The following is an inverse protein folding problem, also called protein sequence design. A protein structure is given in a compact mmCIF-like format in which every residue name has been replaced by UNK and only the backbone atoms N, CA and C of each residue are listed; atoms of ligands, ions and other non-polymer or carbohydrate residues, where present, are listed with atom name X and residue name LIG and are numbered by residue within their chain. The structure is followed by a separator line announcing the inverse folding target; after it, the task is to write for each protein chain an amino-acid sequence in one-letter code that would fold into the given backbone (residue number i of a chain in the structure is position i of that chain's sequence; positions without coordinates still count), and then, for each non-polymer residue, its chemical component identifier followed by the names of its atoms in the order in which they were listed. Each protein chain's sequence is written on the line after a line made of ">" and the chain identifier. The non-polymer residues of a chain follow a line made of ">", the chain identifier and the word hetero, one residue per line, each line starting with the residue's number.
data_IF_675030110689
#
_entry.id   IF_675030110689
#
_cell.length_a   1.000
_cell.length_b   1.000
_cell.length_c   1.000
_cell.angle_alpha   90.00
_cell.angle_beta   90.00
_cell.angle_gamma   90.00
#
_symmetry.space_group_name_H-M   'P 1'
#
loop_
_entity.id
_entity.type
_entity.pdbx_description
1 polymer ?
#
# COMPACT_ATOMS: atom_id res chain seq x y z
N UNK A 1 -33.96 -70.87 -43.79
CA UNK A 1 -32.69 -70.09 -42.87
C UNK A 1 -33.79 -68.67 -42.95
N UNK A 2 -34.13 -68.18 -41.37
CA UNK A 2 -34.67 -66.88 -41.53
C UNK A 2 -33.97 -66.03 -40.66
N UNK A 3 -33.15 -64.69 -41.46
CA UNK A 3 -32.49 -63.62 -41.23
C UNK A 3 -33.13 -62.59 -40.21
N UNK A 4 -33.17 -62.89 -38.67
CA UNK A 4 -33.93 -61.66 -37.74
C UNK A 4 -33.09 -60.09 -37.63
N UNK A 5 -34.09 -59.34 -38.12
CA UNK A 5 -33.89 -58.22 -38.55
C UNK A 5 -33.67 -57.47 -37.31
N UNK A 6 -32.41 -57.10 -36.31
CA UNK A 6 -32.68 -56.70 -35.15
C UNK A 6 -33.20 -55.19 -35.37
N UNK A 7 -34.20 -54.72 -34.81
CA UNK A 7 -34.88 -53.39 -34.62
C UNK A 7 -33.61 -52.25 -34.44
N UNK A 8 -33.75 -51.20 -34.84
CA UNK A 8 -32.82 -50.11 -33.90
C UNK A 8 -33.43 -49.39 -33.17
N UNK A 9 -33.47 -49.40 -31.84
CA UNK A 9 -33.62 -49.05 -30.84
C UNK A 9 -33.56 -47.19 -31.14
N UNK A 10 -34.32 -46.13 -30.45
CA UNK A 10 -34.21 -44.48 -30.45
C UNK A 10 -33.12 -44.03 -30.06
N UNK A 11 -32.49 -44.19 -30.90
CA UNK A 11 -30.77 -43.64 -30.66
C UNK A 11 -31.15 -42.09 -30.82
N UNK A 12 -31.98 -41.35 -30.90
CA UNK A 12 -31.94 -40.04 -31.62
C UNK A 12 -32.41 -39.36 -29.85
N UNK A 13 -33.21 -39.51 -29.13
CA UNK A 13 -34.20 -38.85 -28.19
C UNK A 13 -33.16 -38.79 -26.87
N UNK A 14 -32.63 -39.98 -26.53
CA UNK A 14 -31.40 -39.70 -25.20
C UNK A 14 -30.18 -38.85 -25.89
N UNK A 15 -29.93 -38.50 -27.19
CA UNK A 15 -29.36 -37.57 -27.68
C UNK A 15 -28.87 -36.03 -27.47
N UNK A 16 -30.98 -36.03 -28.00
CA UNK A 16 -30.96 -35.03 -27.60
C UNK A 16 -31.51 -34.66 -26.17
N UNK A 17 -31.88 -35.41 -25.23
CA UNK A 17 -31.75 -34.81 -23.98
C UNK A 17 -30.52 -34.78 -23.34
N UNK A 18 -29.80 -35.15 -24.06
CA UNK A 18 -28.29 -35.05 -23.36
C UNK A 18 -27.58 -33.92 -23.93
N UNK A 19 -28.08 -33.27 -25.15
CA UNK A 19 -28.09 -32.36 -25.67
C UNK A 19 -28.26 -31.07 -24.69
N UNK A 20 -29.72 -30.68 -24.87
CA UNK A 20 -30.73 -30.13 -23.98
C UNK A 20 -29.89 -29.60 -22.84
N UNK A 21 -29.69 -30.53 -21.75
CA UNK A 21 -29.01 -31.05 -20.51
C UNK A 21 -27.53 -29.96 -20.44
N UNK A 22 -26.77 -30.14 -21.49
CA UNK A 22 -25.59 -29.66 -22.08
C UNK A 22 -25.33 -28.20 -21.86
N UNK A 23 -26.65 -28.34 -22.75
CA UNK A 23 -27.16 -26.47 -22.85
C UNK A 23 -27.52 -25.91 -22.04
N UNK A 24 -28.32 -26.61 -21.07
CA UNK A 24 -29.08 -25.42 -19.71
C UNK A 24 -27.87 -25.70 -18.93
N UNK A 25 -26.99 -26.92 -18.92
CA UNK A 25 -25.90 -26.26 -17.41
C UNK A 25 -25.03 -25.77 -18.13
N UNK A 26 -24.25 -25.45 -19.65
CA UNK A 26 -23.46 -24.23 -19.84
C UNK A 26 -24.29 -22.86 -19.98
N UNK A 27 -25.13 -22.62 -20.26
CA UNK A 27 -25.88 -21.92 -19.84
C UNK A 27 -26.40 -20.92 -18.05
N UNK A 28 -26.36 -21.95 -17.22
CA UNK A 28 -26.49 -21.55 -15.65
C UNK A 28 -25.23 -21.86 -15.72
N UNK A 29 -24.25 -21.91 -15.59
CA UNK A 29 -22.75 -21.76 -14.72
C UNK A 29 -22.07 -20.76 -15.92
N UNK A 30 -22.41 -20.39 -16.68
CA UNK A 30 -22.21 -19.19 -17.60
C UNK A 30 -23.02 -18.19 -16.83
N UNK A 31 -24.03 -17.73 -16.30
CA UNK A 31 -25.12 -17.12 -15.65
C UNK A 31 -24.07 -16.99 -14.75
N UNK A 32 -23.72 -17.51 -13.69
CA UNK A 32 -23.93 -17.76 -12.37
C UNK A 32 -22.23 -17.11 -12.42
N UNK A 33 -21.35 -17.35 -13.23
CA UNK A 33 -19.91 -17.03 -13.73
C UNK A 33 -20.76 -15.13 -13.56
N UNK A 34 -21.02 -15.04 -14.87
CA UNK A 34 -21.73 -13.21 -14.95
C UNK A 34 -21.85 -12.48 -13.84
N UNK A 35 -22.91 -13.22 -12.87
CA UNK A 35 -23.63 -12.78 -11.75
C UNK A 35 -22.09 -12.52 -10.48
N UNK A 36 -21.67 -13.14 -10.31
CA UNK A 36 -20.18 -13.65 -9.65
C UNK A 36 -19.14 -12.50 -10.21
N UNK A 37 -19.33 -12.16 -11.59
CA UNK A 37 -17.98 -10.74 -12.32
C UNK A 37 -18.97 -9.64 -11.76
N UNK A 38 -20.19 -9.64 -11.85
CA UNK A 38 -20.77 -8.46 -12.00
C UNK A 38 -20.84 -7.89 -10.36
N UNK A 39 -21.22 -9.01 -8.85
CA UNK A 39 -21.20 -8.14 -7.96
C UNK A 39 -20.25 -8.31 -7.37
N UNK A 40 -19.37 -8.89 -7.97
CA UNK A 40 -17.81 -8.78 -7.18
C UNK A 40 -17.25 -7.27 -6.86
N UNK A 41 -17.10 -7.14 -5.79
CA UNK A 41 -16.77 -5.40 -5.14
C UNK A 41 -15.39 -5.01 -5.93
N UNK A 42 -15.68 -3.94 -6.84
CA UNK A 42 -14.56 -3.59 -7.32
C UNK A 42 -13.87 -2.80 -6.33
N UNK A 43 -12.50 -2.99 -6.27
CA UNK A 43 -11.44 -2.54 -4.81
C UNK A 43 -11.31 -1.53 -5.66
N UNK A 44 -11.73 0.21 -4.83
CA UNK A 44 -11.41 1.37 -5.47
C UNK A 44 -9.56 1.62 -5.01
N UNK A 45 -9.31 1.90 -6.25
CA UNK A 45 -7.69 2.56 -5.47
C UNK A 45 -7.71 3.99 -5.15
N UNK A 46 -7.17 4.42 -3.97
CA UNK A 46 -6.90 5.53 -3.82
C UNK A 46 -6.75 5.74 -1.66
N UNK A 47 -6.20 6.82 -1.81
CA UNK A 47 -5.95 6.93 -0.39
C UNK A 47 -6.71 7.11 1.37
N UNK A 48 -8.22 6.80 0.56
CA UNK A 48 -9.10 7.14 1.63
C UNK A 48 -9.31 5.62 2.44
N UNK A 49 -9.79 5.72 3.50
CA UNK A 49 -9.74 4.20 4.01
C UNK A 49 -10.66 3.31 3.56
N UNK A 50 -10.38 2.00 3.58
CA UNK A 50 -11.23 0.77 2.85
C UNK A 50 -10.47 0.67 1.17
N UNK A 51 -9.87 1.54 0.77
CA UNK A 51 -9.36 1.87 -0.79
C UNK A 51 -8.10 1.15 -0.46
N UNK A 52 -7.68 0.30 -2.06
CA UNK A 52 -6.27 -0.13 -2.06
C UNK A 52 -5.89 1.09 -2.34
N UNK A 53 -4.28 1.32 -1.53
CA UNK A 53 -3.34 2.33 -1.84
C UNK A 53 -2.87 2.25 -2.87
N UNK A 54 -2.92 4.06 -3.73
CA UNK A 54 -1.88 3.79 -4.60
C UNK A 54 -0.22 3.43 -5.03
N UNK A 55 -0.21 2.50 -5.85
CA UNK A 55 1.15 1.74 -5.98
C UNK A 55 1.40 2.80 -6.63
N UNK A 56 2.94 2.47 -6.41
CA UNK A 56 4.08 3.63 -7.39
C UNK A 56 5.18 2.85 -6.76
N UNK A 57 6.42 3.40 -7.49
CA UNK A 57 7.34 2.83 -8.11
C UNK A 57 8.80 3.84 -8.28
N UNK A 58 10.06 3.51 -7.57
CA UNK A 58 10.89 4.96 -7.31
C UNK A 58 12.24 4.24 -7.35
N UNK A 59 12.99 4.76 -6.83
CA UNK A 59 14.79 4.83 -6.55
C UNK A 59 14.65 4.78 -4.98
N UNK A 60 15.08 4.07 -4.25
CA UNK A 60 14.57 4.04 -2.84
C UNK A 60 16.21 3.86 -2.38
N UNK A 61 16.41 4.31 -0.86
CA UNK A 61 17.94 4.13 0.08
C UNK A 61 17.34 3.48 1.22
N UNK A 62 17.91 2.35 1.27
CA UNK A 62 18.17 1.34 2.42
C UNK A 62 19.73 1.26 2.46
N UNK A 63 20.23 1.98 3.36
CA UNK A 63 21.37 2.02 4.32
C UNK A 63 22.68 1.82 3.54
N UNK A 64 22.60 2.60 2.34
CA UNK A 64 24.16 2.47 2.02
C UNK A 64 23.84 1.87 0.32
N UNK A 65 23.00 1.78 0.16
CA UNK A 65 23.03 1.44 -1.62
C UNK A 65 21.15 2.56 -1.80
N UNK A 66 21.47 2.94 -3.24
CA UNK A 66 20.21 3.11 -3.80
C UNK A 66 19.26 1.72 -4.45
N UNK A 67 18.41 1.52 -4.57
CA UNK A 67 17.75 0.26 -5.20
C UNK A 67 16.56 0.56 -5.75
N UNK A 68 15.49 -0.21 -6.71
CA UNK A 68 14.08 0.08 -7.14
C UNK A 68 13.46 -0.61 -6.24
N UNK A 69 12.35 0.28 -6.09
CA UNK A 69 11.76 -0.20 -4.71
C UNK A 69 10.23 -0.07 -5.45
N UNK A 70 9.03 -0.97 -5.12
CA UNK A 70 8.06 -0.99 -5.40
C UNK A 70 6.37 -0.79 -4.05
N UNK A 71 5.93 -0.02 -3.57
CA UNK A 71 5.00 -0.35 -2.65
C UNK A 71 4.50 -1.68 -2.51
N UNK A 72 3.60 -1.87 -3.85
CA UNK A 72 2.92 -3.00 -3.66
C UNK A 72 3.54 -4.39 -3.70
N UNK A 73 5.12 -4.53 -3.67
CA UNK A 73 6.36 -5.72 -3.72
C UNK A 73 5.88 -6.15 -1.37
N UNK A 74 5.28 -5.02 -1.23
CA UNK A 74 5.10 -5.15 0.29
C UNK A 74 3.76 -6.10 0.73
N UNK A 75 2.67 -6.18 -0.04
CA UNK A 75 1.63 -6.75 -0.27
C UNK A 75 0.96 -7.64 0.33
N UNK A 76 0.67 -8.26 1.25
CA UNK A 76 0.35 -9.62 0.77
C UNK A 76 -1.06 -10.01 0.46
N UNK A 77 -1.13 -9.97 -0.46
CA UNK A 77 -2.31 -10.04 -1.33
C UNK A 77 -3.63 -11.63 -0.78
N UNK A 78 -3.58 -12.33 0.02
CA UNK A 78 -3.54 -13.26 0.82
C UNK A 78 -4.11 -13.28 2.18
N UNK A 79 -3.52 -11.57 2.57
CA UNK A 79 -3.69 -11.39 4.38
C UNK A 79 -5.60 -11.91 4.07
N UNK A 80 -5.96 -11.75 5.52
CA UNK A 80 -7.32 -11.90 6.47
C UNK A 80 -7.27 -11.17 7.40
N UNK A 81 -8.46 -10.52 7.81
CA UNK A 81 -8.15 -9.71 9.18
C UNK A 81 -8.42 -11.00 10.24
N UNK A 82 -7.17 -10.52 10.86
CA UNK A 82 -6.44 -11.52 12.06
C UNK A 82 -5.05 -12.55 11.94
N UNK A 83 -4.94 -12.87 10.51
CA UNK A 83 -4.15 -13.55 10.44
C UNK A 83 -2.26 -12.56 9.88
N UNK A 84 -1.76 -13.47 10.67
CA UNK A 84 -0.21 -13.15 10.11
C UNK A 84 0.37 -11.74 8.83
N UNK A 85 0.76 -10.83 8.93
CA UNK A 85 1.43 -10.11 8.19
C UNK A 85 1.61 -8.20 8.60
N UNK A 86 2.96 -8.13 7.68
CA UNK A 86 2.95 -6.84 8.13
C UNK A 86 2.07 -5.79 8.06
N UNK A 87 1.78 -5.16 8.86
CA UNK A 87 1.35 -3.78 8.10
C UNK A 87 2.47 -2.80 8.00
N UNK A 88 1.74 -1.54 7.35
CA UNK A 88 2.36 -0.75 6.22
C UNK A 88 2.28 0.53 6.76
N UNK A 89 3.18 1.67 7.42
CA UNK A 89 3.23 2.86 7.44
C UNK A 89 3.68 3.62 5.93
N UNK A 90 3.47 4.06 5.21
CA UNK A 90 3.81 5.49 4.34
C UNK A 90 3.60 6.36 4.96
N UNK A 91 4.85 7.26 4.92
CA UNK A 91 4.68 8.50 5.24
C UNK A 91 5.41 9.72 4.08
N UNK A 92 4.96 10.47 3.73
CA UNK A 92 5.75 11.86 2.98
C UNK A 92 5.80 12.56 3.62
N UNK A 93 7.33 12.93 3.30
CA UNK A 93 8.03 13.99 4.23
C UNK A 93 8.62 15.41 3.16
N UNK A 94 8.93 16.29 3.86
CA UNK A 94 9.86 17.04 2.67
C UNK A 94 11.17 17.07 3.80
N UNK A 95 12.47 16.95 3.35
CA UNK A 95 13.64 16.93 4.52
C UNK A 95 13.96 18.90 5.16
N UNK A 96 13.56 19.71 4.18
CA UNK A 96 12.97 20.71 4.70
C UNK A 96 12.42 21.36 5.52
N UNK A 97 10.98 20.58 5.40
CA UNK A 97 10.06 20.85 6.25
C UNK A 97 10.27 20.48 7.99
N UNK A 98 10.05 21.51 8.89
CA UNK A 98 10.11 22.31 10.10
C UNK A 98 9.30 20.61 10.90
N UNK A 99 8.39 20.77 10.41
CA UNK A 99 7.02 19.30 11.35
C UNK A 99 8.12 17.91 11.13
N UNK A 100 8.32 17.88 9.85
CA UNK A 100 8.37 16.47 9.23
C UNK A 100 10.02 16.61 10.09
N UNK A 101 10.91 17.13 10.21
CA UNK A 101 11.90 17.48 11.05
C UNK A 101 11.75 16.91 12.24
N UNK A 102 10.72 17.37 13.64
CA UNK A 102 9.98 17.16 14.53
C UNK A 102 9.22 15.56 15.04
N UNK A 103 9.10 15.38 13.92
CA UNK A 103 8.45 13.94 13.73
C UNK A 103 9.77 13.19 13.92
N UNK A 104 10.17 13.26 13.31
CA UNK A 104 11.85 11.94 13.40
C UNK A 104 12.44 11.31 14.89
N UNK A 105 11.89 12.16 16.23
CA UNK A 105 11.91 11.30 16.77
C UNK A 105 10.54 10.16 17.14
N UNK A 106 9.42 10.89 17.38
CA UNK A 106 8.04 9.48 16.99
C UNK A 106 8.38 8.65 16.05
N UNK A 107 8.75 9.11 15.06
CA UNK A 107 8.78 7.68 14.06
C UNK A 107 9.80 6.79 14.67
N UNK A 108 10.98 7.55 14.77
CA UNK A 108 12.21 6.79 15.98
C UNK A 108 11.20 5.68 16.88
N UNK A 109 10.74 5.98 17.45
CA UNK A 109 9.63 5.45 19.05
C UNK A 109 9.04 4.54 18.40
N UNK A 110 8.27 5.10 17.53
CA UNK A 110 7.32 4.52 16.69
C UNK A 110 7.41 2.65 16.31
N UNK A 111 8.83 2.98 15.18
CA UNK A 111 9.73 2.03 14.77
C UNK A 111 10.29 0.71 15.72
N UNK A 112 10.74 1.62 16.96
CA UNK A 112 11.22 0.97 17.83
C UNK A 112 10.13 0.03 19.02
N UNK A 113 9.18 0.54 18.87
CA UNK A 113 7.75 -0.38 19.84
C UNK A 113 7.28 -1.41 18.48
N UNK A 114 7.42 -0.91 17.07
CA UNK A 114 6.41 -1.52 16.29
C UNK A 114 7.17 -2.26 15.30
N UNK A 115 8.10 -2.21 15.35
CA UNK A 115 9.23 -2.58 13.84
C UNK A 115 8.94 -3.78 13.68
N UNK A 116 8.55 -4.66 14.17
CA UNK A 116 8.85 -6.13 14.30
C UNK A 116 7.19 -6.40 13.52
N UNK A 117 6.17 -5.75 13.64
CA UNK A 117 4.71 -5.90 13.14
C UNK A 117 4.47 -4.92 12.10
N UNK A 118 5.22 -3.97 11.87
CA UNK A 118 5.33 -3.03 11.33
C UNK A 118 6.07 -2.45 10.36
N UNK A 119 6.22 -2.58 8.94
CA UNK A 119 7.02 -2.00 7.51
C UNK A 119 6.77 -0.46 7.73
N UNK A 120 7.72 -0.12 7.66
CA UNK A 120 8.38 1.40 7.50
C UNK A 120 8.64 2.13 6.66
N UNK A 121 8.05 2.98 5.60
CA UNK A 121 8.34 3.63 4.52
C UNK A 121 7.95 4.87 4.04
N UNK A 122 9.10 5.66 4.41
CA UNK A 122 9.33 7.13 3.67
C UNK A 122 9.24 8.11 2.69
N UNK A 123 8.39 8.35 2.09
CA UNK A 123 8.49 9.10 0.67
C UNK A 123 8.98 10.68 0.91
N UNK A 124 10.48 10.93 0.08
CA UNK A 124 10.30 12.25 0.23
C UNK A 124 10.20 13.01 -1.08
N UNK A 125 9.50 14.12 -1.03
CA UNK A 125 8.57 14.81 -1.76
C UNK A 125 9.43 16.50 -2.03
N UNK A 126 9.20 16.94 -2.66
CA UNK A 126 9.85 18.48 -2.70
C UNK A 126 8.72 19.32 -2.67
N UNK A 127 8.87 20.33 -1.79
CA UNK A 127 7.53 21.22 -2.03
C UNK A 127 7.73 22.07 -2.15
N UNK A 128 8.93 22.90 -2.87
CA UNK A 128 9.51 23.83 -3.54
C UNK A 128 9.32 24.84 -2.35
N UNK A 129 9.85 24.78 -1.23
CA UNK A 129 10.78 25.50 -0.60
C UNK A 129 11.50 26.84 -1.41
N UNK A 130 11.25 27.93 -0.91
CA UNK A 130 11.81 28.71 -2.05
C UNK A 130 13.76 28.92 -0.87
N UNK A 131 14.87 29.08 -2.14
CA UNK A 131 16.18 28.76 -2.07
C UNK A 131 16.56 27.58 -1.53
N UNK A 132 16.33 26.47 -1.73
CA UNK A 132 16.67 25.09 -1.35
C UNK A 132 15.61 24.03 -2.29
N UNK A 133 16.34 23.48 -2.99
CA UNK A 133 16.54 22.09 -3.42
C UNK A 133 16.58 20.91 -3.00
N UNK A 134 16.22 20.01 -2.36
CA UNK A 134 16.42 18.82 -1.67
C UNK A 134 16.99 17.76 -2.78
N UNK A 135 17.74 17.04 -2.82
CA UNK A 135 18.63 15.89 -3.06
C UNK A 135 18.82 14.18 -2.28
N UNK A 136 19.59 13.50 -3.20
CA UNK A 136 19.55 12.01 -2.56
C UNK A 136 20.29 12.05 -1.31
N UNK A 137 21.33 13.05 -1.78
CA UNK A 137 22.79 12.80 -0.42
C UNK A 137 21.98 13.67 1.10
N UNK A 138 21.00 14.50 0.79
CA UNK A 138 20.26 14.91 1.86
C UNK A 138 19.03 13.78 2.29
N UNK A 139 18.42 12.93 1.49
CA UNK A 139 17.64 12.41 1.54
C UNK A 139 18.59 11.54 2.44
N UNK A 140 19.76 10.59 2.13
CA UNK A 140 20.16 9.97 3.38
C UNK A 140 21.31 10.92 4.14
N UNK A 141 21.25 11.47 4.59
CA UNK A 141 21.84 12.25 5.59
C UNK A 141 20.75 12.80 6.36
N UNK A 142 19.26 12.65 5.95
CA UNK A 142 18.48 12.88 6.84
C UNK A 142 17.29 11.65 7.41
N UNK A 143 17.87 10.80 7.13
CA UNK A 143 17.72 9.38 7.24
C UNK A 143 18.69 8.59 8.21
N UNK A 144 19.85 8.83 7.89
CA UNK A 144 20.93 8.08 8.56
C UNK A 144 21.39 9.14 10.01
N UNK A 145 21.05 9.95 9.94
CA UNK A 145 21.55 11.47 11.04
C UNK A 145 22.78 11.90 10.56
N UNK A 146 23.25 11.65 9.08
CA UNK A 146 25.10 11.83 9.29
C UNK A 146 24.88 13.74 9.06
N UNK A 147 26.51 13.86 9.05
CA UNK A 147 26.58 15.53 8.98
C UNK A 147 25.95 15.97 7.11
N UNK A 148 25.06 16.74 7.01
CA UNK A 148 24.62 17.40 5.61
C UNK A 148 24.12 18.83 5.95
N UNK A 149 24.73 20.05 5.55
CA UNK A 149 23.84 20.90 5.58
C UNK A 149 22.97 21.43 4.62
N UNK A 150 21.81 21.90 5.37
CA UNK A 150 20.73 21.53 4.24
C UNK A 150 19.33 21.49 4.50
N UNK A 151 18.66 20.13 5.79
CA UNK A 151 18.25 20.00 6.49
C UNK A 151 17.29 21.19 6.87
N UNK A 152 15.92 21.18 7.21
CA UNK A 152 15.00 22.04 7.96
C UNK A 152 15.66 23.81 7.47
N UNK A 153 15.87 23.65 6.23
CA UNK A 153 16.49 25.10 5.82
C UNK A 153 17.54 25.67 6.86
N UNK A 154 18.81 24.70 6.23
CA UNK A 154 20.29 25.29 6.72
C UNK A 154 20.25 24.93 8.18
N UNK A 155 19.70 23.80 8.57
CA UNK A 155 20.11 23.12 9.78
C UNK A 155 21.40 21.58 8.82
N UNK A 156 22.15 21.39 10.23
CA UNK A 156 22.97 20.06 9.41
C UNK A 156 21.82 18.95 9.87
N UNK A 157 21.63 17.57 9.21
CA UNK A 157 20.86 16.84 9.52
C UNK A 157 21.16 16.15 10.37
N UNK A 158 22.48 15.35 10.78
CA UNK A 158 22.72 15.06 11.78
C UNK A 158 22.43 15.69 13.16
N UNK A 159 21.79 16.60 13.92
CA UNK A 159 20.43 17.22 14.64
C UNK A 159 19.38 17.16 14.37
N UNK A 160 18.86 16.08 13.29
CA UNK A 160 17.20 15.76 13.28
C UNK A 160 17.05 15.19 14.66
N UNK A 161 15.75 15.17 15.03
CA UNK A 161 15.51 14.59 16.51
C UNK A 161 15.18 13.08 16.22
N UNK A 162 15.50 12.11 17.50
CA UNK A 162 14.98 10.82 17.14
C UNK A 162 16.64 9.70 16.97
N UNK A 163 16.49 8.82 16.89
CA UNK A 163 17.33 7.99 16.04
C UNK A 163 17.43 8.08 14.40
N UNK A 164 18.68 7.29 14.22
CA UNK A 164 18.89 7.05 12.39
C UNK A 164 17.49 6.22 12.20
N UNK A 165 17.02 6.01 10.77
CA UNK A 165 15.68 5.41 10.44
C UNK A 165 16.33 4.05 9.74
N UNK A 166 15.94 3.41 10.56
CA UNK A 166 16.62 1.88 9.93
C UNK A 166 15.65 1.44 8.74
N UNK A 167 14.48 1.94 8.21
CA UNK A 167 13.83 1.68 7.34
C UNK A 167 14.20 2.34 5.88
N UNK A 168 13.20 1.70 4.70
CA UNK A 168 13.75 2.59 3.40
C UNK A 168 13.50 3.93 3.04
N UNK A 169 13.38 4.65 2.37
CA UNK A 169 13.88 6.02 2.08
C UNK A 169 13.70 5.98 0.83
N UNK A 170 12.02 6.70 0.05
CA UNK A 170 12.00 6.56 -1.43
C UNK A 170 11.83 7.81 -1.87
N UNK A 171 12.76 7.97 -2.96
CA UNK A 171 13.56 9.53 -3.66
C UNK A 171 11.85 9.52 -4.63
N UNK A 172 10.86 10.49 -4.32
CA UNK A 172 10.07 11.03 -4.83
C UNK A 172 10.39 12.70 -5.34
N UNK A 173 11.29 13.21 -5.14
CA UNK A 173 11.27 14.69 -5.20
C UNK A 173 10.98 15.31 -6.79
N UNK A 174 10.30 14.67 -7.74
CA UNK A 174 9.77 14.95 -8.73
C UNK A 174 8.22 14.99 -8.90
N UNK A 175 7.75 14.77 -7.26
CA UNK A 175 6.34 14.67 -6.88
C UNK A 175 5.28 14.08 -7.20
N UNK A 176 6.11 12.85 -8.36
CA UNK A 176 4.75 12.11 -9.17
C UNK A 176 3.93 11.08 -8.55
N UNK A 177 3.59 10.92 -7.47
CA UNK A 177 3.20 10.06 -6.43
C UNK A 177 2.09 11.05 -5.13
N UNK A 178 2.13 12.13 -5.08
CA UNK A 178 1.79 13.13 -4.76
C UNK A 178 0.65 13.31 -4.70
N UNK A 179 -0.20 13.26 -6.09
CA UNK A 179 -1.51 13.48 -6.70
C UNK A 179 -2.20 12.54 -6.40
N UNK A 180 -1.10 10.77 -6.83
CA UNK A 180 -2.44 9.92 -6.74
C UNK A 180 -2.85 9.63 -5.06
N UNK A 181 -1.89 10.05 -4.11
CA UNK A 181 -2.13 10.00 -2.96
C UNK A 181 -3.10 11.32 -1.90
N UNK A 182 -2.97 11.96 -3.13
CA UNK A 182 -3.95 13.37 -2.24
C UNK A 182 -2.86 14.32 -1.68
N UNK A 183 -2.08 14.15 -1.53
CA UNK A 183 -0.78 14.86 -0.21
C UNK A 183 -1.46 16.47 0.00
N UNK A 184 -1.75 16.68 1.07
CA UNK A 184 -2.04 18.20 1.13
C UNK A 184 -1.03 18.98 1.47
N UNK A 185 -0.07 18.62 1.86
CA UNK A 185 1.25 18.55 1.96
C UNK A 185 2.14 17.48 3.36
N UNK A 186 3.03 18.42 3.45
CA UNK A 186 4.12 17.24 4.48
C UNK A 186 3.89 17.59 6.25
N UNK A 187 4.36 16.97 7.24
CA UNK A 187 4.21 15.74 7.00
C UNK A 187 2.94 15.13 6.86
N UNK A 188 2.49 13.79 5.61
CA UNK A 188 1.37 13.16 5.80
C UNK A 188 1.88 11.27 5.88
N UNK A 189 1.19 11.13 6.70
CA UNK A 189 1.24 9.73 6.67
C UNK A 189 0.00 8.67 7.29
N UNK A 190 -0.04 7.66 6.60
CA UNK A 190 -1.11 6.82 6.75
C UNK A 190 -0.24 5.48 7.02
N UNK A 191 -1.82 4.60 7.68
CA UNK A 191 -1.48 3.01 7.67
C UNK A 191 -1.82 1.74 7.06
N UNK A 192 -1.51 1.10 6.51
CA UNK A 192 -2.07 -0.06 5.37
C UNK A 192 -1.96 -1.15 6.06
N UNK A 193 -3.17 -1.79 5.84
CA UNK A 193 -3.33 -3.29 6.20
C UNK A 193 -2.37 -4.29 5.47
N UNK A 194 -1.59 -5.87 5.78
CA UNK A 194 -0.69 -6.02 5.04
C UNK A 194 -1.18 -6.18 3.64
N UNK A 195 -2.81 -6.72 3.43
CA UNK A 195 -3.20 -6.12 2.01
C UNK A 195 -3.24 -5.31 1.11
N UNK A 196 -2.24 -3.79 1.73
CA UNK A 196 -2.16 -2.73 0.90
C UNK A 196 -3.53 -1.90 0.93
N UNK A 197 -4.72 -2.29 1.97
CA UNK A 197 -6.03 -1.77 1.75
C UNK A 197 -5.32 -0.59 3.15
N UNK A 198 -5.70 0.50 2.81
CA UNK A 198 -5.49 1.95 3.46
C UNK A 198 -6.56 1.65 4.71
N UNK A 199 -5.98 1.62 5.91
CA UNK A 199 -6.46 1.30 7.31
C UNK A 199 -6.65 2.44 8.50
N UNK A 200 -5.94 3.54 7.77
CA UNK A 200 -5.95 4.85 8.85
C UNK A 200 -5.48 6.11 7.66
N UNK A 201 -6.18 7.24 7.90
CA UNK A 201 -5.89 8.28 7.02
C UNK A 201 -6.11 9.61 7.59
N UNK A 202 -5.15 10.61 8.13
CA UNK A 202 -5.02 11.45 9.05
C UNK A 202 -6.45 12.40 8.13
N UNK A 203 -6.66 12.63 7.13
CA UNK A 203 -7.51 13.11 6.67
C UNK A 203 -9.17 12.74 6.63
N UNK A 204 -9.41 11.92 7.67
CA UNK A 204 -10.45 11.22 7.83
C UNK A 204 -10.56 11.54 9.25
N UNK A 205 -9.32 11.72 10.10
CA UNK A 205 -9.33 11.94 11.22
C UNK A 205 -9.07 13.54 12.12
N UNK A 206 -9.08 13.85 11.36
CA UNK A 206 -9.41 15.48 11.58
C UNK A 206 -9.96 16.23 12.68
N UNK A 207 -11.43 15.50 12.85
CA UNK A 207 -12.34 16.06 13.31
C UNK A 207 -12.08 15.35 15.06
N UNK A 208 -11.69 13.73 15.19
CA UNK A 208 -11.68 13.24 16.10
C UNK A 208 -10.42 13.00 16.54
N UNK A 209 -9.50 13.96 16.06
CA UNK A 209 -7.78 13.69 16.55
C UNK A 209 -6.99 12.80 16.64
N UNK A 210 -7.04 11.97 16.47
CA UNK A 210 -6.58 10.77 16.60
C UNK A 210 -5.07 10.50 15.22
N UNK A 211 -4.01 10.74 15.70
CA UNK A 211 -2.62 10.15 15.71
C UNK A 211 -2.39 8.86 15.10
N UNK A 212 -1.26 8.79 14.43
CA UNK A 212 -0.81 7.60 13.94
C UNK A 212 -0.44 6.81 14.82
N UNK A 213 -0.01 7.11 16.25
CA UNK A 213 0.14 6.33 17.63
C UNK A 213 -0.85 5.53 17.98
N UNK A 214 -2.12 6.22 17.93
CA UNK A 214 -3.08 6.00 18.38
C UNK A 214 -3.77 4.88 17.67
N UNK A 215 -3.64 5.20 16.31
CA UNK A 215 -3.72 4.35 15.16
C UNK A 215 -3.82 2.74 14.80
N UNK A 216 -1.87 3.15 15.35
CA UNK A 216 -1.25 1.71 15.23
C UNK A 216 -1.56 0.71 16.52
N UNK A 217 -1.84 1.55 17.61
CA UNK A 217 -2.27 1.12 19.22
C UNK A 217 -3.20 0.12 18.72
N UNK A 218 -4.52 0.80 18.15
CA UNK A 218 -6.14 0.01 18.46
C UNK A 218 -5.85 -0.76 17.05
N UNK A 219 -5.35 -0.55 15.79
CA UNK A 219 -5.53 -1.39 14.44
C UNK A 219 -4.53 -2.42 14.95
N UNK A 220 -3.28 -2.38 14.86
CA UNK A 220 -1.60 -3.57 15.12
C UNK A 220 -2.38 -3.85 17.02
N UNK A 221 -2.10 -3.18 17.60
CA UNK A 221 -2.35 -3.82 19.00
C UNK A 221 -3.35 -4.16 19.38
N UNK A 222 -4.35 -4.40 18.91
CA UNK A 222 -5.74 -4.89 18.93
C UNK A 222 -6.14 -6.15 18.17
N UNK A 223 -5.47 -6.60 17.48
CA UNK A 223 -5.85 -8.03 16.35
C UNK A 223 -5.43 -9.29 17.28
#
# INVERSE_FOLDING_TARGET
>A
MARRRRAAGPKGRDDEVRLTAALVTFALTSMILMAVMLLAPVVKVGPSEGELAPDFSAQSYSGGAWVNFRLSDLFNKSWEPGGDGDWIVVQYIDTDCPYCWSEGELMSQLHSQWGDEVTFVTVVVELGIQGHESNREEIEAFRDKTPYDGCKTNSDCADRPGNPHPWVYVDDLNEKTTGDWEIPGTPFTALLQPDGIVAWNPLQHENDGEGIETAIQRLVGGA
#
